data_IF_883509384799
#
_entry.id   IF_883509384799
#
_cell.length_a   1.000
_cell.length_b   1.000
_cell.length_c   1.000
_cell.angle_alpha   90.00
_cell.angle_beta   90.00
_cell.angle_gamma   90.00
#
_symmetry.space_group_name_H-M   'P 1'
#
loop_
_entity.id
_entity.type
_entity.pdbx_description
1 polymer ?
#
# COMPACT_ATOMS: atom_id res chain seq x y z
N UNK A 1 -16.66 -12.89 11.95
CA UNK A 1 -15.66 -13.04 12.92
C UNK A 1 -13.93 -12.49 12.51
N UNK A 2 -13.54 -11.06 13.53
CA UNK A 2 -13.05 -10.37 13.68
C UNK A 2 -11.53 -10.84 14.66
N UNK A 3 -10.80 -10.96 13.85
CA UNK A 3 -9.16 -11.36 15.07
C UNK A 3 -9.13 -9.66 15.31
N UNK A 4 -8.80 -9.52 16.92
CA UNK A 4 -8.45 -8.91 17.82
C UNK A 4 -6.83 -8.62 17.16
N UNK A 5 -6.62 -7.37 16.02
CA UNK A 5 -5.25 -6.77 15.93
C UNK A 5 -5.37 -5.82 16.97
N UNK A 6 -4.14 -5.78 17.31
CA UNK A 6 -3.72 -4.91 18.98
C UNK A 6 -4.63 -3.30 18.76
N UNK A 7 -5.33 -2.53 19.19
CA UNK A 7 -5.44 -1.12 19.08
C UNK A 7 -4.44 -0.55 19.02
N UNK A 8 -4.36 -0.01 17.84
CA UNK A 8 -3.60 0.95 17.49
C UNK A 8 -4.59 2.40 17.28
N UNK A 9 -5.49 2.32 17.85
CA UNK A 9 -6.16 3.80 17.56
C UNK A 9 -5.19 5.06 17.66
N UNK A 10 -4.15 5.10 17.88
CA UNK A 10 -3.26 6.46 17.56
C UNK A 10 -2.59 6.38 16.30
N UNK A 11 -2.37 5.17 15.81
CA UNK A 11 -1.50 4.94 14.15
C UNK A 11 -2.11 4.63 13.25
N UNK A 12 -1.83 5.62 11.78
CA UNK A 12 -1.79 4.95 10.59
C UNK A 12 -1.54 3.66 10.14
N UNK A 13 -2.65 3.33 9.86
CA UNK A 13 -2.34 1.61 9.44
C UNK A 13 -1.97 1.37 7.70
N UNK A 14 -0.74 1.30 7.36
CA UNK A 14 0.03 1.11 6.43
C UNK A 14 0.66 0.06 6.23
N UNK A 15 -0.35 -1.34 5.52
CA UNK A 15 0.58 -2.48 4.74
C UNK A 15 0.99 -2.17 3.53
N UNK A 16 1.41 -3.06 4.01
CA UNK A 16 1.65 -3.46 1.50
C UNK A 16 0.94 -4.84 1.57
N UNK A 17 0.57 -4.69 0.00
CA UNK A 17 -0.17 -5.35 -0.38
C UNK A 17 0.23 -6.38 -1.63
N UNK A 18 0.55 -7.51 -1.62
CA UNK A 18 1.03 -8.30 -2.52
C UNK A 18 0.13 -8.94 -3.32
N UNK A 19 -0.10 -8.70 -4.63
CA UNK A 19 -0.93 -8.57 -5.30
C UNK A 19 -0.90 -9.80 -6.56
N UNK A 20 -1.31 -11.03 -6.70
CA UNK A 20 -1.18 -11.97 -7.77
C UNK A 20 -2.10 -11.36 -8.76
N UNK A 21 -2.03 -11.13 -10.20
CA UNK A 21 -2.78 -10.69 -11.14
C UNK A 21 -2.54 -11.36 -12.76
N UNK A 22 -3.26 -11.46 -13.23
CA UNK A 22 -3.11 -12.43 -14.35
C UNK A 22 -2.64 -12.01 -15.17
N UNK A 23 -1.48 -12.13 -15.66
CA UNK A 23 -0.26 -11.43 -16.79
C UNK A 23 -0.75 -10.76 -17.74
N UNK A 24 -1.72 -10.69 -18.76
CA UNK A 24 -1.98 -9.66 -19.54
C UNK A 24 -2.73 -8.62 -19.08
N UNK A 25 -2.91 -8.59 -17.84
CA UNK A 25 -3.65 -7.80 -17.05
C UNK A 25 -2.56 -6.86 -15.93
N UNK A 26 -1.31 -6.95 -15.40
CA UNK A 26 -0.45 -5.99 -15.31
C UNK A 26 -0.85 -4.88 -14.89
N UNK A 27 -0.56 -4.19 -16.32
CA UNK A 27 -0.14 -3.00 -16.19
C UNK A 27 -1.70 -2.16 -16.17
N UNK A 28 -2.96 -3.10 -16.40
CA UNK A 28 -4.14 -2.36 -16.23
C UNK A 28 -4.58 -2.45 -14.60
N UNK A 29 -4.71 -3.09 -13.79
CA UNK A 29 -4.23 -3.26 -12.00
C UNK A 29 -3.69 -2.43 -11.41
N UNK A 30 -1.97 -2.61 -12.33
CA UNK A 30 -1.34 -1.28 -11.60
C UNK A 30 -1.79 -0.33 -11.64
N UNK A 31 -1.82 0.40 -12.90
CA UNK A 31 -2.72 1.42 -13.10
C UNK A 31 -3.56 2.06 -12.27
N UNK A 32 -4.60 1.09 -11.98
CA UNK A 32 -6.15 0.95 -11.75
C UNK A 32 -5.59 1.40 -10.32
N UNK A 33 -5.03 0.66 -9.53
CA UNK A 33 -4.50 0.90 -7.92
C UNK A 33 -3.16 2.36 -7.80
N UNK A 34 -2.65 2.45 -8.58
CA UNK A 34 -2.09 3.58 -8.71
C UNK A 34 -2.67 5.37 -8.53
N UNK A 35 -4.01 5.16 -9.17
CA UNK A 35 -5.23 5.71 -9.15
C UNK A 35 -5.47 5.78 -7.66
N UNK A 36 -5.35 4.90 -6.86
CA UNK A 36 -6.25 4.54 -5.90
C UNK A 36 -5.98 5.76 -4.65
N UNK A 37 -6.88 6.52 -3.84
CA UNK A 37 -6.52 7.58 -3.13
C UNK A 37 -5.28 7.19 -1.86
N UNK A 38 -5.96 6.00 -1.18
CA UNK A 38 -4.90 5.03 0.11
C UNK A 38 -3.65 4.66 -0.78
N UNK A 39 -3.40 4.62 -2.39
CA UNK A 39 -2.38 3.83 -2.35
C UNK A 39 -1.15 5.19 -2.66
N UNK A 40 0.04 4.45 -1.67
CA UNK A 40 1.16 5.65 -1.84
C UNK A 40 2.31 5.48 -2.83
N UNK A 41 2.28 4.15 -3.23
CA UNK A 41 2.94 3.51 -4.71
C UNK A 41 2.41 1.65 -5.01
N UNK A 42 3.36 1.66 -6.25
CA UNK A 42 2.78 0.74 -7.07
C UNK A 42 3.86 0.19 -7.54
N UNK A 43 4.13 -1.20 -7.43
CA UNK A 43 5.44 -1.57 -8.95
C UNK A 43 4.90 -2.71 -9.26
N UNK A 44 5.16 -3.03 -10.03
CA UNK A 44 5.48 -4.79 -10.79
C UNK A 44 6.88 -4.97 -10.39
N UNK A 45 6.28 -6.35 -9.51
CA UNK A 45 7.67 -6.85 -9.36
C UNK A 45 7.80 -8.65 -9.56
N UNK A 46 8.90 -8.98 -9.10
CA UNK A 46 8.91 -10.50 -9.84
C UNK A 46 8.78 -11.54 -8.13
N UNK A 47 8.32 -12.81 -8.16
CA UNK A 47 8.00 -13.87 -7.54
C UNK A 47 6.63 -13.66 -7.43
N UNK A 48 5.97 -14.49 -6.24
CA UNK A 48 4.82 -15.14 -5.97
C UNK A 48 3.32 -14.39 -6.51
N UNK A 49 3.91 -13.01 -5.95
CA UNK A 49 2.90 -12.21 -6.71
C UNK A 49 4.14 -11.11 -7.42
N UNK A 50 3.30 -10.50 -8.56
CA UNK A 50 3.52 -9.59 -9.59
C UNK A 50 3.54 -8.00 -9.69
N UNK A 51 2.32 -7.84 -8.51
CA UNK A 51 2.50 -6.52 -7.97
C UNK A 51 2.86 -6.28 -6.58
N UNK A 52 3.34 -5.39 -6.05
CA UNK A 52 3.30 -4.22 -4.26
C UNK A 52 2.95 -3.27 -4.92
N UNK A 53 1.33 -3.36 -3.68
CA UNK A 53 1.33 -1.95 -3.34
C UNK A 53 1.47 -1.05 -1.75
N UNK A 54 2.25 -0.17 -1.78
CA UNK A 54 2.16 0.31 -0.10
C UNK A 54 0.26 1.48 -0.05
N UNK A 55 0.20 0.77 0.90
CA UNK A 55 -1.66 1.42 1.05
C UNK A 55 -1.71 2.16 2.48
N UNK A 56 -2.55 3.06 2.61
CA UNK A 56 -2.58 3.78 3.98
C UNK A 56 -4.34 3.60 4.14
N UNK A 57 -4.24 3.42 5.85
CA UNK A 57 -5.73 3.27 6.15
C UNK A 57 -5.73 3.81 7.42
N UNK A 58 -7.15 4.17 8.18
CA UNK A 58 -7.44 4.48 9.41
C UNK A 58 -7.28 3.40 9.70
N UNK A 59 -7.59 2.12 9.79
CA UNK A 59 -7.44 1.27 10.43
C UNK A 59 -7.63 -0.79 9.67
N UNK A 60 -7.53 -1.62 10.16
CA UNK A 60 -7.81 -2.91 9.16
C UNK A 60 -9.63 -3.05 8.70
N UNK A 61 -10.58 -2.38 9.76
CA UNK A 61 -11.50 -2.52 8.74
C UNK A 61 -11.96 -1.92 7.83
N UNK A 62 -11.27 -0.42 7.45
CA UNK A 62 -11.56 0.06 6.29
C UNK A 62 -10.49 -0.81 5.21
N UNK A 63 -9.49 -0.93 5.60
CA UNK A 63 -8.42 -2.25 4.83
C UNK A 63 -9.41 -3.08 4.34
N UNK A 64 -9.96 -3.83 4.94
CA UNK A 64 -10.90 -5.17 4.95
C UNK A 64 -11.90 -4.61 4.00
N UNK A 65 -12.27 -3.45 3.65
CA UNK A 65 -13.24 -3.24 2.78
C UNK A 65 -12.71 -2.96 1.49
N UNK A 66 -11.65 -2.32 1.34
CA UNK A 66 -10.81 -1.78 0.31
C UNK A 66 -10.59 -3.41 -0.42
N UNK A 67 -10.12 -4.32 0.16
CA UNK A 67 -9.68 -5.39 -0.60
C UNK A 67 -10.46 -6.17 -1.16
N UNK A 68 -11.63 -6.19 -0.05
CA UNK A 68 -12.75 -6.83 -0.98
C UNK A 68 -13.81 -6.37 -1.52
N UNK A 69 -14.01 -5.21 -1.84
CA UNK A 69 -14.93 -4.28 -2.70
C UNK A 69 -14.47 -3.56 -3.89
N UNK A 70 -13.09 -2.82 -3.46
CA UNK A 70 -12.46 -1.55 -4.44
C UNK A 70 -11.73 -2.60 -5.41
N UNK A 71 -10.36 -3.26 -4.43
CA UNK A 71 -9.63 -3.77 -5.12
C UNK A 71 -9.81 -5.50 -5.59
N UNK A 72 -11.01 -5.90 -4.69
CA UNK A 72 -11.38 -7.18 -5.25
C UNK A 72 -12.19 -7.24 -6.65
N UNK A 73 -13.11 -5.95 -6.72
CA UNK A 73 -13.80 -5.78 -8.08
C UNK A 73 -12.67 -5.61 -9.27
N UNK A 74 -11.13 -5.55 -9.20
CA UNK A 74 -10.64 -5.09 -10.64
C UNK A 74 -10.19 -6.69 -10.67
N UNK A 75 -10.90 -6.23 -12.72
CA UNK A 75 -10.45 -7.67 -13.13
C UNK A 75 -9.33 -7.89 -13.35
N UNK A 76 -8.84 -9.44 -12.91
CA UNK A 76 -7.64 -9.93 -13.45
C UNK A 76 -6.63 -10.21 -12.19
N UNK A 77 -7.37 -9.50 -10.98
CA UNK A 77 -6.25 -10.03 -9.48
C UNK A 77 -6.99 -11.45 -8.69
N UNK A 78 -5.98 -12.37 -8.88
CA UNK A 78 -6.36 -13.58 -8.71
C UNK A 78 -6.13 -14.15 -7.07
N UNK A 79 -5.22 -12.92 -6.37
CA UNK A 79 -4.68 -13.33 -5.54
C UNK A 79 -4.08 -11.64 -4.31
N UNK A 80 -4.91 -11.50 -3.50
CA UNK A 80 -4.39 -10.52 -2.34
C UNK A 80 -3.60 -10.93 -0.92
N UNK A 81 -2.26 -10.70 -0.88
CA UNK A 81 -1.94 -11.05 0.82
C UNK A 81 -1.52 -9.64 0.64
N UNK A 82 -2.22 -9.46 2.35
CA UNK A 82 -1.73 -8.29 2.89
C UNK A 82 -0.76 -8.82 3.95
N UNK A 83 0.11 -7.37 4.03
CA UNK A 83 1.47 -7.57 4.81
C UNK A 83 1.62 -6.29 5.56
N UNK A 84 0.99 -6.98 7.18
CA UNK A 84 0.79 -5.30 8.21
C UNK A 84 2.39 -5.20 8.65
N UNK A 85 2.34 -3.58 8.76
CA UNK A 85 4.23 -3.44 8.99
C UNK A 85 3.64 -3.06 11.01
N UNK A 86 3.69 -3.85 11.19
CA UNK A 86 3.76 -3.45 13.03
C UNK A 86 5.01 -2.15 13.53
N UNK A 87 5.76 -2.19 13.24
CA UNK A 87 6.85 -1.09 13.49
C UNK A 87 7.54 -0.58 12.45
N UNK A 88 7.77 0.52 11.92
CA UNK A 88 8.86 0.88 11.05
C UNK A 88 9.89 1.50 11.26
N UNK A 89 10.99 0.13 11.78
CA UNK A 89 12.39 0.55 12.33
C UNK A 89 13.45 1.25 11.28
N UNK A 90 13.09 1.07 9.82
CA UNK A 90 13.92 1.99 8.57
C UNK A 90 12.85 2.49 8.13
N UNK A 91 12.71 3.88 7.37
CA UNK A 91 12.31 4.52 6.34
C UNK A 91 14.03 5.10 5.50
N UNK A 92 13.88 5.04 4.57
CA UNK A 92 15.20 5.05 3.74
C UNK A 92 14.69 5.66 2.39
N UNK A 93 13.96 6.18 1.97
CA UNK A 93 12.96 6.77 0.58
C UNK A 93 13.72 7.86 -0.20
N UNK A 94 13.54 8.41 -1.32
CA UNK A 94 14.75 9.69 -1.79
C UNK A 94 13.25 10.05 -2.25
N UNK A 95 13.02 11.10 -1.29
CA UNK A 95 12.02 12.39 -1.55
C UNK A 95 12.22 13.15 -3.18
N UNK A 96 11.46 12.47 -4.28
CA UNK A 96 11.61 13.35 -5.61
C UNK A 96 10.50 14.16 -5.67
N UNK A 97 10.64 15.44 -6.44
CA UNK A 97 9.67 16.57 -6.25
C UNK A 97 10.15 16.97 -7.90
N UNK A 98 9.10 17.22 -8.98
CA UNK A 98 9.17 17.59 -10.33
C UNK A 98 10.69 16.59 -10.86
N UNK A 99 10.83 15.60 -10.60
CA UNK A 99 11.78 14.98 -11.38
C UNK A 99 13.07 14.82 -10.33
N UNK A 100 13.42 15.77 -9.36
CA UNK A 100 14.78 16.62 -9.16
C UNK A 100 14.90 15.91 -7.37
N UNK A 101 16.00 15.26 -6.63
CA UNK A 101 15.91 14.99 -5.61
C UNK A 101 15.46 16.20 -4.30
N UNK A 102 14.72 16.16 -4.07
CA UNK A 102 14.24 17.33 -3.06
C UNK A 102 15.16 17.33 -1.68
N UNK A 103 15.64 18.36 -1.80
CA UNK A 103 16.68 18.54 -0.79
C UNK A 103 15.97 18.17 0.84
N UNK A 104 16.46 17.58 1.85
CA UNK A 104 15.88 17.26 2.85
C UNK A 104 14.78 18.54 3.29
N UNK A 105 13.65 19.00 4.01
CA UNK A 105 13.65 19.87 4.86
C UNK A 105 14.45 19.89 5.78
N UNK A 106 15.02 21.49 5.94
CA UNK A 106 15.40 21.41 7.82
C UNK A 106 14.34 21.72 8.45
N UNK A 107 13.24 22.10 8.38
CA UNK A 107 11.97 22.12 9.28
C UNK A 107 11.81 20.40 10.00
N UNK A 108 12.35 20.71 11.29
CA UNK A 108 11.90 19.47 11.72
C UNK A 108 10.55 19.09 11.94
N UNK A 109 10.29 17.75 11.03
CA UNK A 109 9.09 17.21 10.89
C UNK A 109 8.74 16.74 12.70
N UNK A 110 7.44 17.70 13.16
CA UNK A 110 7.38 17.30 14.32
C UNK A 110 6.26 15.70 14.65
N UNK A 111 7.21 14.72 15.69
CA UNK A 111 6.29 13.83 15.54
C UNK A 111 4.64 13.67 16.05
N UNK A 112 3.86 13.69 15.11
CA UNK A 112 2.60 13.52 16.10
C UNK A 112 2.05 12.35 16.10
#
# INVERSE_FOLDING_TARGET
MLFPFGNLASSCYRPTLLVQVAPNRIQDVGDALSRHPQTSWVAAITGFANIAAAVTFRGSQELFRYVTDEAGALPGILHVEILPILTRLKQADTRVVDGRLALPSTARVRAA
#
